data_IF_956166861271
#
_entry.id   IF_956166861271
#
_cell.length_a   1.000
_cell.length_b   1.000
_cell.length_c   1.000
_cell.angle_alpha   90.00
_cell.angle_beta   90.00
_cell.angle_gamma   90.00
#
_symmetry.space_group_name_H-M   'P 1'
#
loop_
_entity.id
_entity.type
_entity.pdbx_description
1 polymer ?
#
# COMPACT_ATOMS: atom_id res chain seq x y z
N UNK A 1 22.79 13.34 13.11
CA UNK A 1 21.54 12.43 12.51
C UNK A 1 20.36 12.33 13.11
N UNK A 2 19.22 12.34 11.95
CA UNK A 2 17.94 12.80 12.96
C UNK A 2 17.31 11.50 12.61
N UNK A 3 17.57 10.23 13.62
CA UNK A 3 16.33 9.43 12.87
C UNK A 3 15.07 9.62 14.09
N UNK A 4 13.95 9.47 13.19
CA UNK A 4 12.58 9.67 13.38
C UNK A 4 11.94 8.83 12.55
N UNK A 5 10.75 8.56 12.68
CA UNK A 5 9.82 7.57 12.31
C UNK A 5 8.52 8.63 12.32
N UNK A 6 7.61 8.52 11.09
CA UNK A 6 6.21 8.81 11.20
C UNK A 6 5.30 8.21 11.35
N UNK A 7 4.03 7.88 11.85
CA UNK A 7 3.15 7.71 12.26
C UNK A 7 1.53 8.62 12.13
N UNK A 8 1.10 8.03 10.69
CA UNK A 8 -0.08 8.69 10.13
C UNK A 8 -0.02 10.65 10.04
N UNK A 9 1.17 11.12 9.71
CA UNK A 9 1.72 12.16 9.22
C UNK A 9 1.86 12.79 10.38
N UNK A 10 2.24 12.31 11.56
CA UNK A 10 3.03 12.77 13.03
C UNK A 10 4.03 12.21 13.20
N UNK A 11 5.29 12.71 13.13
CA UNK A 11 6.56 12.78 14.04
C UNK A 11 6.62 12.25 15.35
N UNK A 12 7.08 10.67 15.48
CA UNK A 12 7.27 10.55 16.77
C UNK A 12 7.87 11.61 17.66
N UNK A 13 8.89 12.55 17.26
CA UNK A 13 9.66 13.71 18.15
C UNK A 13 8.48 14.35 18.70
N UNK A 14 7.28 14.59 18.18
CA UNK A 14 6.56 15.65 18.62
C UNK A 14 5.51 15.05 19.87
N UNK A 15 5.30 13.69 20.45
CA UNK A 15 5.26 12.75 21.13
C UNK A 15 7.31 12.77 22.42
N UNK A 16 8.02 13.35 21.95
CA UNK A 16 9.40 13.31 22.90
C UNK A 16 9.55 12.19 22.19
N UNK A 17 9.32 11.30 21.72
CA UNK A 17 10.06 9.76 21.11
C UNK A 17 11.13 10.03 20.69
N UNK A 18 12.52 10.02 20.75
CA UNK A 18 13.92 9.48 20.50
C UNK A 18 14.08 8.31 19.53
N UNK A 19 14.26 7.90 18.08
CA UNK A 19 14.51 6.55 17.68
C UNK A 19 16.14 6.23 18.31
N UNK A 20 16.64 5.47 18.64
CA UNK A 20 18.35 5.29 19.11
C UNK A 20 19.11 4.67 18.24
N UNK A 21 18.22 3.87 17.35
CA UNK A 21 18.95 2.87 16.27
C UNK A 21 18.32 3.49 15.07
N UNK A 22 18.84 3.40 13.65
CA UNK A 22 18.21 3.49 12.11
C UNK A 22 17.76 2.04 12.22
N UNK A 23 16.41 2.19 11.98
CA UNK A 23 15.38 0.65 11.66
C UNK A 23 16.52 -0.18 10.53
N UNK A 24 16.25 -0.92 10.29
CA UNK A 24 16.94 -1.73 9.33
C UNK A 24 16.05 -1.88 8.03
N UNK A 25 16.46 -1.69 6.89
CA UNK A 25 15.26 -2.10 5.98
C UNK A 25 15.02 -3.31 5.79
N UNK A 26 14.35 -3.95 5.45
CA UNK A 26 14.49 -5.64 5.29
C UNK A 26 13.37 -5.67 4.31
N UNK A 27 13.90 -6.65 3.44
CA UNK A 27 13.39 -7.59 2.17
C UNK A 27 12.40 -8.51 2.64
N UNK A 28 10.73 -8.35 2.35
CA UNK A 28 10.06 -8.89 3.04
C UNK A 28 10.44 -11.01 2.16
N UNK A 29 9.82 -11.76 2.50
CA UNK A 29 9.98 -13.02 1.95
C UNK A 29 8.90 -13.33 1.18
N UNK A 30 9.14 -14.06 0.22
CA UNK A 30 8.41 -15.00 -0.87
C UNK A 30 7.40 -15.51 -0.42
N UNK A 31 6.10 -15.68 -0.38
CA UNK A 31 5.29 -17.03 0.03
C UNK A 31 5.41 -18.03 -1.24
N UNK A 32 6.23 -19.09 0.03
CA UNK A 32 6.03 -20.38 -0.55
C UNK A 32 5.99 -21.63 -0.06
N UNK A 33 5.27 -22.73 -0.53
CA UNK A 33 5.45 -23.84 0.44
C UNK A 33 6.25 -24.99 -0.27
N UNK A 34 6.65 -25.20 0.84
CA UNK A 34 7.90 -26.58 1.10
C UNK A 34 6.82 -27.77 0.95
N UNK A 35 7.29 -28.73 0.04
CA UNK A 35 6.50 -30.35 0.05
C UNK A 35 7.78 -31.34 0.21
N UNK A 36 7.94 -31.73 0.79
CA UNK A 36 8.61 -32.87 1.60
C UNK A 36 7.60 -34.79 0.65
N UNK A 37 8.94 -35.30 -0.34
CA UNK A 37 7.83 -36.25 -1.32
C UNK A 37 9.00 -37.30 -0.79
N UNK A 38 8.50 -38.26 -0.60
CA UNK A 38 9.73 -39.55 -0.39
C UNK A 38 10.02 -40.00 -1.42
N UNK A 39 11.43 -40.50 -0.79
CA UNK A 39 12.27 -40.78 -1.97
C UNK A 39 13.01 -39.86 -2.59
N UNK A 40 12.42 -38.81 -2.38
CA UNK A 40 13.35 -37.42 -3.27
C UNK A 40 14.06 -36.85 -2.12
N UNK A 41 15.29 -36.49 -2.57
CA UNK A 41 16.31 -35.41 -2.01
C UNK A 41 15.94 -34.43 -2.25
N UNK A 42 15.45 -32.99 -1.12
CA UNK A 42 15.42 -31.83 -0.80
C UNK A 42 13.67 -31.72 -1.13
N UNK A 43 13.18 -30.35 -0.72
CA UNK A 43 11.65 -30.50 -1.22
C UNK A 43 11.22 -29.50 -2.39
N UNK A 44 9.90 -30.00 -2.56
CA UNK A 44 9.39 -29.71 -3.97
C UNK A 44 8.74 -28.24 -3.35
N UNK A 45 9.38 -26.82 -4.81
CA UNK A 45 9.36 -25.64 -3.71
C UNK A 45 7.80 -24.91 -4.95
N UNK A 46 6.74 -24.63 -4.24
CA UNK A 46 5.82 -23.92 -4.44
C UNK A 46 5.48 -22.80 -4.88
N UNK A 47 5.51 -21.86 -5.29
CA UNK A 47 5.26 -20.25 -5.42
C UNK A 47 3.51 -20.15 -5.55
N UNK A 48 2.99 -19.66 -4.07
CA UNK A 48 1.88 -19.23 -3.90
C UNK A 48 1.32 -17.88 -5.13
N UNK A 49 2.03 -17.54 -5.95
CA UNK A 49 1.13 -16.69 -6.85
C UNK A 49 3.14 -16.01 -7.29
N UNK A 50 2.57 -15.03 -8.15
CA UNK A 50 3.79 -13.89 -9.04
C UNK A 50 3.85 -13.01 -7.84
N UNK A 51 5.12 -12.77 -7.45
CA UNK A 51 5.15 -11.33 -6.57
C UNK A 51 3.92 -11.18 -5.21
N UNK A 52 4.07 -12.55 -4.78
CA UNK A 52 2.99 -12.64 -3.33
C UNK A 52 4.33 -12.96 -2.14
N UNK A 53 4.36 -11.68 -1.41
CA UNK A 53 4.91 -11.71 -0.24
C UNK A 53 4.34 -11.98 1.17
N UNK A 54 4.94 -12.41 2.09
CA UNK A 54 4.55 -11.88 3.69
C UNK A 54 4.68 -10.56 4.09
N UNK A 55 4.11 -10.36 5.51
CA UNK A 55 4.13 -9.34 6.33
C UNK A 55 5.40 -9.38 6.95
N UNK A 56 5.92 -8.35 7.45
CA UNK A 56 7.32 -8.63 8.26
C UNK A 56 7.21 -7.64 9.55
N UNK A 57 8.07 -8.16 9.88
CA UNK A 57 8.54 -7.00 11.41
C UNK A 57 9.33 -5.99 11.56
N UNK A 58 9.19 -5.00 11.36
CA UNK A 58 10.19 -3.95 11.16
C UNK A 58 10.15 -3.74 12.69
N UNK A 59 11.41 -4.01 13.42
CA UNK A 59 11.69 -3.05 15.18
C UNK A 59 11.90 -2.11 15.04
N UNK A 60 11.74 -0.76 15.59
CA UNK A 60 12.35 0.42 15.84
C UNK A 60 12.69 0.94 17.42
N UNK A 61 13.69 0.97 17.92
CA UNK A 61 14.20 1.25 18.76
C UNK A 61 13.84 2.34 19.08
N UNK A 62 13.57 2.92 20.79
CA UNK A 62 13.18 4.21 21.14
C UNK A 62 13.42 4.42 22.57
N UNK A 63 13.70 5.77 22.64
CA UNK A 63 13.71 5.99 23.81
C UNK A 63 12.86 7.22 24.27
N UNK A 64 11.96 7.59 25.16
CA UNK A 64 11.17 8.36 26.13
C UNK A 64 11.66 9.19 26.88
N UNK A 65 11.78 10.69 27.12
CA UNK A 65 11.95 10.76 28.76
C UNK A 65 10.30 11.48 29.68
N UNK A 66 9.92 11.75 29.48
CA UNK A 66 8.57 12.20 29.63
C UNK A 66 7.53 11.16 29.54
N UNK A 67 7.12 10.29 30.71
CA UNK A 67 6.31 9.01 30.85
C UNK A 67 5.13 9.70 31.13
N UNK A 68 4.86 11.06 31.20
CA UNK A 68 3.32 11.53 31.25
C UNK A 68 2.66 11.42 30.33
N UNK A 69 3.22 11.64 28.71
CA UNK A 69 3.11 11.18 27.37
C UNK A 69 2.53 10.12 27.25
N UNK A 70 2.70 9.04 28.01
CA UNK A 70 2.10 7.74 27.77
C UNK A 70 0.92 7.27 27.13
N UNK A 71 -0.15 7.81 27.77
CA UNK A 71 -1.18 7.93 27.43
C UNK A 71 -1.79 8.48 26.28
N UNK A 72 -0.94 9.24 25.50
CA UNK A 72 -1.40 10.11 24.16
C UNK A 72 -0.33 9.46 23.31
N UNK A 73 0.72 9.14 23.74
CA UNK A 73 1.85 7.83 22.93
C UNK A 73 0.90 6.65 22.63
N UNK A 74 0.54 6.00 22.95
CA UNK A 74 -0.26 4.75 22.93
C UNK A 74 -1.72 5.04 22.39
N UNK A 75 -2.46 6.09 22.47
CA UNK A 75 -3.90 6.45 21.62
C UNK A 75 -3.40 7.12 20.46
N UNK A 76 -2.33 7.42 19.92
CA UNK A 76 -1.49 7.75 18.98
C UNK A 76 -1.04 6.35 18.00
N UNK A 77 -0.18 5.85 18.67
CA UNK A 77 -0.06 4.36 17.61
C UNK A 77 -0.82 3.06 17.54
N UNK A 78 -2.39 3.62 17.86
CA UNK A 78 -3.53 2.54 17.87
C UNK A 78 -4.22 2.61 16.36
N UNK A 79 -3.86 1.21 16.12
CA UNK A 79 -4.55 1.06 15.05
C UNK A 79 -3.80 0.56 13.68
N UNK A 80 -4.54 0.98 12.55
CA UNK A 80 -3.39 0.45 11.43
C UNK A 80 -3.36 1.82 10.15
N UNK A 81 -2.31 1.88 9.72
CA UNK A 81 -1.93 3.86 9.39
C UNK A 81 -0.50 3.40 8.73
N UNK A 82 0.09 4.48 8.25
CA UNK A 82 1.31 4.67 7.53
C UNK A 82 2.61 4.90 8.17
N UNK A 83 3.72 4.33 7.70
CA UNK A 83 4.70 4.57 8.67
C UNK A 83 5.08 4.82 7.53
N UNK A 84 6.55 5.96 7.84
CA UNK A 84 7.56 6.74 7.37
C UNK A 84 8.72 6.62 7.89
N UNK A 85 9.79 6.32 7.26
CA UNK A 85 10.64 6.29 7.75
C UNK A 85 11.93 7.00 7.32
N UNK A 86 12.49 8.02 8.42
CA UNK A 86 14.05 8.99 8.13
C UNK A 86 15.38 8.28 7.25
N UNK A 87 15.21 6.95 7.27
CA UNK A 87 16.18 5.98 6.59
C UNK A 87 16.10 5.67 5.33
N UNK A 88 14.47 5.60 5.24
CA UNK A 88 14.22 5.65 3.24
C UNK A 88 12.80 6.28 3.18
N UNK A 89 13.51 7.70 2.54
CA UNK A 89 12.37 8.80 2.33
C UNK A 89 11.88 8.22 0.51
N UNK A 90 10.44 9.09 0.95
CA UNK A 90 10.01 9.51 -0.58
C UNK A 90 9.10 7.87 -0.91
N UNK A 91 8.53 7.97 0.50
CA UNK A 91 6.84 6.35 0.58
C UNK A 91 7.03 6.31 1.85
N UNK A 92 6.16 5.04 2.06
CA UNK A 92 6.02 4.60 3.02
C UNK A 92 5.46 3.02 2.98
N UNK A 93 5.38 2.55 4.40
CA UNK A 93 4.58 1.43 4.44
C UNK A 93 3.55 1.59 5.37
N UNK A 94 1.91 0.46 4.42
CA UNK A 94 1.06 0.58 5.22
C UNK A 94 1.19 -0.90 6.68
N UNK A 95 0.93 -0.55 7.91
CA UNK A 95 1.93 -1.08 9.05
C UNK A 95 0.68 -0.77 10.01
N UNK A 96 0.89 -1.70 10.87
CA UNK A 96 0.06 -1.74 12.22
C UNK A 96 1.31 -2.33 13.34
N UNK A 97 0.98 -1.27 14.90
CA UNK A 97 1.92 -2.23 15.74
C UNK A 97 1.53 -3.30 16.54
N UNK A 98 2.35 -4.20 16.13
CA UNK A 98 2.24 -5.52 16.54
C UNK A 98 2.51 -6.06 17.84
N UNK A 99 3.21 -5.40 18.76
CA UNK A 99 3.68 -5.71 20.63
C UNK A 99 3.01 -4.62 21.16
N UNK A 100 3.20 -4.94 22.40
CA UNK A 100 2.80 -4.01 23.91
C UNK A 100 4.28 -3.37 23.84
N UNK A 101 3.61 -1.91 24.84
CA UNK A 101 4.66 -1.08 24.64
C UNK A 101 5.21 -0.89 25.76
N UNK A 102 6.25 -1.40 26.17
CA UNK A 102 6.83 -2.02 27.29
C UNK A 102 8.21 -0.90 27.62
N UNK A 103 7.71 -0.24 28.79
CA UNK A 103 8.86 1.23 28.96
C UNK A 103 9.72 0.47 30.41
N UNK A 104 11.19 0.29 29.82
CA UNK A 104 12.18 -0.01 30.33
C UNK A 104 12.90 0.98 31.11
N UNK A 105 13.47 0.75 32.29
CA UNK A 105 13.79 2.27 32.48
C UNK A 105 15.77 1.54 32.76
N UNK A 106 16.57 1.91 32.49
CA UNK A 106 17.57 1.49 31.82
C UNK A 106 19.06 1.98 33.50
N UNK A 107 18.34 3.31 33.49
CA UNK A 107 19.31 3.80 34.51
C UNK A 107 18.51 4.15 35.79
N UNK A 108 18.81 4.08 37.37
CA UNK A 108 18.09 4.49 38.43
C UNK A 108 17.59 5.86 38.05
N UNK A 109 19.04 6.40 37.77
CA UNK A 109 19.18 8.20 38.06
C UNK A 109 18.33 8.90 36.96
N UNK A 110 18.24 7.94 36.20
CA UNK A 110 17.84 8.66 34.51
C UNK A 110 16.09 8.58 34.17
N UNK A 111 15.78 9.56 33.66
CA UNK A 111 14.16 9.95 33.72
C UNK A 111 13.58 8.82 32.04
N UNK A 112 14.75 8.27 31.27
CA UNK A 112 14.53 7.93 30.26
C UNK A 112 14.66 6.14 29.99
N UNK A 113 13.26 6.23 28.87
CA UNK A 113 12.61 5.13 29.31
C UNK A 113 13.09 4.29 27.96
N UNK A 114 13.48 2.80 27.35
CA UNK A 114 13.73 2.71 26.34
C UNK A 114 12.97 1.41 26.21
N UNK A 115 12.25 1.41 24.89
CA UNK A 115 11.38 0.52 24.64
C UNK A 115 11.51 0.14 22.73
N UNK A 116 10.71 -0.33 22.19
CA UNK A 116 10.62 -0.99 21.03
C UNK A 116 9.24 -1.32 20.48
N UNK A 117 9.13 -0.56 19.23
CA UNK A 117 7.61 -0.65 18.74
C UNK A 117 8.16 -1.62 17.68
N UNK A 118 7.54 -2.86 17.16
CA UNK A 118 7.42 -3.51 16.02
C UNK A 118 6.39 -3.57 15.46
N UNK A 119 6.71 -2.89 14.19
CA UNK A 119 5.58 -2.74 13.21
C UNK A 119 5.31 -3.74 12.51
N UNK A 120 4.22 -4.55 12.38
CA UNK A 120 3.84 -5.57 11.26
C UNK A 120 3.57 -4.73 9.92
N UNK A 121 4.09 -4.39 9.05
CA UNK A 121 4.80 -3.97 7.93
C UNK A 121 3.56 -4.67 6.38
N UNK A 122 3.10 -3.93 5.44
CA UNK A 122 2.65 -4.93 4.30
C UNK A 122 4.25 -4.75 3.78
N UNK A 123 4.09 -6.06 3.18
CA UNK A 123 5.57 -6.72 1.90
C UNK A 123 5.97 -5.05 1.44
N UNK A 124 5.11 -4.13 0.27
CA UNK A 124 5.07 -3.65 -0.30
C UNK A 124 5.70 -1.78 0.39
N UNK A 125 7.09 -1.27 -0.03
CA UNK A 125 7.27 0.24 -0.11
C UNK A 125 6.25 1.30 -0.90
N UNK A 126 5.16 1.90 -0.96
CA UNK A 126 4.55 2.74 -1.21
C UNK A 126 5.33 3.95 -1.45
N UNK A 127 5.16 4.80 -2.80
CA UNK A 127 5.96 5.79 -2.88
C UNK A 127 4.85 6.81 -3.11
N UNK A 128 5.47 8.06 -1.98
CA UNK A 128 4.76 9.78 -1.91
C UNK A 128 4.16 9.78 -3.48
N UNK A 129 5.53 9.68 -4.18
CA UNK A 129 5.05 11.16 -5.74
C UNK A 129 3.94 10.37 -6.28
N UNK A 130 2.84 9.75 -5.61
CA UNK A 130 1.73 9.17 -6.57
C UNK A 130 0.93 10.38 -6.92
N UNK A 131 1.37 11.03 -8.40
CA UNK A 131 0.35 11.51 -9.05
C UNK A 131 -1.05 10.89 -9.99
N UNK A 132 -1.98 11.32 -9.24
CA UNK A 132 -3.55 10.84 -9.85
C UNK A 132 -3.67 11.56 -11.03
N UNK A 133 -3.95 10.02 -12.27
CA UNK A 133 -3.67 10.58 -13.69
C UNK A 133 -5.61 10.81 -13.94
N UNK A 134 -5.75 12.09 -14.07
CA UNK A 134 -7.52 13.30 -14.51
C UNK A 134 -7.28 13.10 -15.58
N UNK A 135 -7.77 12.42 -16.15
CA UNK A 135 -8.00 12.58 -17.69
C UNK A 135 -9.69 12.83 -18.29
N UNK A 136 -9.54 13.97 -18.45
CA UNK A 136 -11.02 14.65 -19.20
C UNK A 136 -11.06 14.24 -21.01
N UNK A 137 -12.00 13.55 -21.35
CA UNK A 137 -11.71 12.95 -22.79
C UNK A 137 -12.70 14.18 -22.85
N UNK A 138 -12.39 14.32 -24.39
CA UNK A 138 -12.68 15.13 -25.48
C UNK A 138 -14.45 15.12 -25.55
N UNK A 139 -15.02 16.39 -25.29
CA UNK A 139 -16.58 16.26 -25.72
C UNK A 139 -17.22 15.28 -26.55
N UNK A 140 -17.75 14.61 -26.76
CA UNK A 140 -18.32 13.66 -27.38
C UNK A 140 -17.16 12.12 -28.18
N UNK A 141 -16.44 12.16 -27.78
CA UNK A 141 -15.99 10.89 -27.84
C UNK A 141 -16.07 10.00 -26.90
N UNK A 142 -16.39 8.82 -27.81
CA UNK A 142 -16.64 7.36 -27.48
C UNK A 142 -15.62 6.41 -27.38
N UNK A 143 -14.15 6.94 -27.39
CA UNK A 143 -13.16 5.92 -27.18
C UNK A 143 -11.51 7.21 -26.27
N UNK A 144 -10.49 6.45 -26.09
CA UNK A 144 -9.65 7.63 -25.44
C UNK A 144 -8.39 6.34 -25.09
N UNK A 145 -7.59 7.09 -24.69
CA UNK A 145 -6.18 6.42 -24.02
C UNK A 145 -5.27 7.09 -22.93
N UNK A 146 -4.91 6.67 -22.72
CA UNK A 146 -3.28 7.32 -21.51
C UNK A 146 -2.36 6.22 -21.39
N UNK A 147 -1.10 7.15 -21.11
CA UNK A 147 -0.05 6.23 -20.91
C UNK A 147 -0.02 6.59 -19.55
N UNK A 148 0.68 5.50 -18.30
CA UNK A 148 0.89 5.66 -17.28
C UNK A 148 2.36 5.08 -17.50
N UNK A 149 3.37 5.19 -16.50
CA UNK A 149 4.73 3.92 -16.08
C UNK A 149 4.79 4.26 -14.71
N UNK A 150 4.91 3.03 -14.88
CA UNK A 150 5.08 2.81 -13.17
C UNK A 150 6.99 2.39 -12.95
N UNK A 151 7.09 3.47 -11.77
CA UNK A 151 8.43 3.33 -11.46
C UNK A 151 9.10 2.78 -10.41
N UNK A 152 8.16 1.82 -9.80
CA UNK A 152 8.47 0.20 -9.21
C UNK A 152 8.78 -0.37 -9.97
N UNK A 153 9.30 -1.34 -8.81
CA UNK A 153 9.83 -2.53 -9.11
C UNK A 153 8.80 -4.13 -9.13
N UNK A 154 8.25 -3.68 -8.93
CA UNK A 154 6.77 -4.38 -9.07
C UNK A 154 5.47 -4.12 -9.44
N UNK A 155 4.72 -4.60 -10.00
CA UNK A 155 3.31 -4.16 -10.44
C UNK A 155 2.66 -3.57 -9.38
N UNK A 156 1.41 -2.51 -9.57
CA UNK A 156 0.80 -1.73 -8.68
C UNK A 156 -0.50 -2.55 -8.95
N UNK A 157 -1.35 -2.16 -8.13
CA UNK A 157 -3.28 -2.57 -7.94
C UNK A 157 -3.56 -1.03 -7.99
N UNK A 158 -4.07 -0.48 -9.38
CA UNK A 158 -4.60 0.74 -9.45
C UNK A 158 -5.75 0.84 -8.62
N UNK A 159 -6.08 2.45 -8.47
CA UNK A 159 -7.45 2.65 -8.26
C UNK A 159 -8.25 3.20 -9.40
N UNK A 160 -9.20 2.80 -10.25
CA UNK A 160 -9.61 3.76 -11.17
C UNK A 160 -11.02 3.69 -11.15
N UNK A 161 -11.17 5.25 -11.14
CA UNK A 161 -12.64 5.48 -10.62
C UNK A 161 -13.05 6.42 -12.72
N UNK A 162 -14.04 6.15 -13.04
CA UNK A 162 -14.58 5.90 -14.05
C UNK A 162 -16.27 6.68 -14.07
N UNK A 163 -16.18 7.95 -14.77
CA UNK A 163 -17.66 8.76 -14.37
C UNK A 163 -18.21 8.52 -16.00
N UNK A 164 -19.44 8.37 -16.35
CA UNK A 164 -19.88 7.82 -17.48
C UNK A 164 -21.42 7.35 -17.02
N UNK A 165 -21.35 6.85 -18.30
CA UNK A 165 -23.18 6.15 -19.07
C UNK A 165 -22.93 5.23 -19.88
N UNK A 166 -23.92 4.34 -19.40
CA UNK A 166 -24.12 2.91 -20.65
C UNK A 166 -22.96 1.57 -20.35
N UNK A 167 -22.40 1.39 -21.23
CA UNK A 167 -21.75 0.44 -21.35
C UNK A 167 -20.39 0.93 -21.48
N UNK A 168 -19.57 0.26 -20.82
CA UNK A 168 -18.19 1.19 -21.30
C UNK A 168 -17.20 -0.47 -21.33
N UNK A 169 -16.03 0.19 -21.91
CA UNK A 169 -15.04 -0.95 -21.90
C UNK A 169 -13.64 -0.33 -21.53
N UNK A 170 -13.06 -1.07 -20.46
CA UNK A 170 -11.63 -0.28 -20.19
C UNK A 170 -10.94 -1.59 -20.86
N UNK A 171 -9.75 -1.29 -21.24
CA UNK A 171 -8.37 -1.84 -21.51
C UNK A 171 -7.06 -1.49 -20.49
N UNK A 172 -7.11 -2.02 -19.68
CA UNK A 172 -5.03 -1.56 -19.15
C UNK A 172 -4.32 -2.41 -19.32
N UNK A 173 -3.23 -2.51 -19.79
CA UNK A 173 -2.22 -3.27 -20.40
C UNK A 173 -3.08 -4.28 -20.94
N UNK A 174 -2.58 -5.68 -20.69
CA UNK A 174 -3.48 -6.84 -21.23
C UNK A 174 -4.69 -6.88 -20.57
N UNK A 175 -5.31 -6.50 -19.71
CA UNK A 175 -6.73 -6.69 -18.64
C UNK A 175 -7.80 -5.77 -18.99
N UNK A 176 -8.55 -7.08 -19.74
CA UNK A 176 -10.51 -6.23 -20.07
C UNK A 176 -11.64 -6.33 -18.79
N UNK A 177 -11.88 -5.28 -18.82
CA UNK A 177 -12.83 -4.49 -17.94
C UNK A 177 -13.88 -4.21 -18.81
N UNK A 178 -14.91 -5.01 -18.29
CA UNK A 178 -16.55 -4.49 -19.04
C UNK A 178 -17.24 -3.88 -18.01
N UNK A 179 -18.17 -2.73 -18.21
CA UNK A 179 -18.79 -2.30 -16.87
C UNK A 179 -20.32 -2.06 -17.85
N UNK A 180 -21.14 -2.52 -16.80
CA UNK A 180 -22.57 -3.10 -17.42
C UNK A 180 -23.70 -1.31 -16.79
N UNK A 181 -24.58 -1.24 -17.05
CA UNK A 181 -25.26 -0.32 -16.49
C UNK A 181 -24.90 0.91 -16.11
N UNK A 182 -23.90 1.39 -16.16
CA UNK A 182 -23.32 2.45 -15.52
C UNK A 182 -23.85 3.65 -15.63
N UNK A 183 -23.95 4.75 -14.37
CA UNK A 183 -24.57 5.74 -14.13
C UNK A 183 -24.13 6.65 -13.24
N UNK A 184 -23.03 7.42 -13.55
CA UNK A 184 -22.12 8.25 -12.62
C UNK A 184 -21.16 7.90 -12.75
N UNK A 185 -20.76 7.74 -11.48
CA UNK A 185 -19.17 7.23 -11.10
C UNK A 185 -19.03 5.15 -10.53
N UNK A 186 -18.73 4.71 -11.19
CA UNK A 186 -18.18 3.71 -10.76
C UNK A 186 -16.56 3.34 -10.03
N UNK A 187 -15.87 3.32 -9.39
CA UNK A 187 -14.77 2.66 -8.94
C UNK A 187 -14.27 1.60 -8.53
N UNK A 188 -13.16 0.95 -9.49
CA UNK A 188 -12.66 -0.49 -9.58
C UNK A 188 -11.83 -0.21 -8.43
N UNK A 189 -11.67 -0.89 -7.61
CA UNK A 189 -10.22 -1.33 -6.39
C UNK A 189 -9.53 -2.79 -6.87
N UNK A 190 -8.48 -2.39 -7.15
CA UNK A 190 -8.08 -3.65 -7.70
C UNK A 190 -6.81 -3.95 -6.63
N UNK A 191 -6.40 -3.52 -5.06
CA UNK A 191 -6.30 -3.62 -3.47
C UNK A 191 -7.39 -4.31 -3.15
N UNK A 192 -8.84 -4.25 -3.16
CA UNK A 192 -9.19 -4.27 -2.42
C UNK A 192 -10.40 -5.86 -3.09
N UNK A 193 -10.18 -5.82 -4.54
CA UNK A 193 -10.77 -6.39 -5.51
C UNK A 193 -12.29 -6.20 -5.66
N UNK A 194 -12.50 -4.95 -5.76
CA UNK A 194 -14.00 -4.82 -5.55
C UNK A 194 -14.32 -3.40 -6.46
N UNK A 195 -15.42 -3.68 -7.37
CA UNK A 195 -15.98 -2.12 -7.76
C UNK A 195 -17.51 -1.73 -6.90
N UNK A 196 -17.59 -0.88 -6.78
CA UNK A 196 -18.00 0.45 -6.06
C UNK A 196 -18.82 1.66 -6.55
N UNK A 197 -19.46 2.17 -5.98
CA UNK A 197 -20.03 3.69 -6.04
C UNK A 197 -20.87 4.10 -4.80
N UNK A 198 -19.98 4.95 -4.13
CA UNK A 198 -19.57 5.78 -2.94
C UNK A 198 -19.54 4.02 -1.46
N UNK A 199 -20.94 4.00 -1.52
CA UNK A 199 -20.77 2.78 -0.35
C UNK A 199 -21.65 1.67 -0.92
N UNK A 200 -22.01 1.54 -2.47
CA UNK A 200 -22.73 0.72 -2.94
C UNK A 200 -21.80 -0.31 -3.68
N UNK A 201 -21.80 -1.52 -3.21
CA UNK A 201 -20.75 -2.39 -4.40
C UNK A 201 -21.83 -2.89 -5.70
N UNK A 202 -20.81 -2.48 -6.74
CA UNK A 202 -21.02 -2.47 -8.07
C UNK A 202 -20.65 -3.60 -8.43
N UNK A 203 -20.25 -4.39 -7.78
CA UNK A 203 -19.18 -5.72 -8.34
C UNK A 203 -19.94 -6.75 -9.60
N UNK A 204 -21.51 -6.51 -9.66
CA UNK A 204 -22.50 -6.85 -10.57
C UNK A 204 -22.52 -6.43 -11.63
N UNK A 205 -22.17 -5.14 -12.03
CA UNK A 205 -21.88 -4.28 -12.85
C UNK A 205 -20.71 -4.54 -13.86
N UNK A 206 -19.70 -5.14 -13.00
CA UNK A 206 -18.38 -5.02 -13.57
C UNK A 206 -17.65 -6.80 -14.27
N UNK A 207 -17.70 -6.66 -15.03
CA UNK A 207 -17.21 -8.44 -15.91
C UNK A 207 -15.62 -8.14 -16.27
N UNK A 208 -14.55 -9.26 -16.05
CA UNK A 208 -13.18 -9.75 -15.96
C UNK A 208 -12.66 -8.80 -14.69
N UNK A 209 -11.33 -9.39 -15.17
CA UNK A 209 -10.09 -9.29 -13.99
C UNK A 209 -9.83 -7.93 -13.40
N UNK A 210 -9.46 -8.10 -12.15
CA UNK A 210 -9.11 -6.78 -11.71
C UNK A 210 -7.73 -6.11 -12.19
N UNK A 211 -7.49 -4.62 -12.77
CA UNK A 211 -5.80 -4.79 -13.32
C UNK A 211 -5.42 -4.60 -12.92
N UNK A 212 -3.93 -5.01 -13.17
CA UNK A 212 -2.56 -4.43 -12.78
C UNK A 212 -1.48 -3.43 -13.43
N UNK A 213 -0.76 -2.77 -12.89
CA UNK A 213 -0.15 -2.35 -13.62
C UNK A 213 1.41 -2.19 -13.38
N UNK A 214 1.93 -3.07 -14.87
CA UNK A 214 3.18 -3.54 -14.12
C UNK A 214 4.52 -2.58 -14.26
N UNK A 215 5.48 -2.70 -14.26
CA UNK A 215 6.91 -2.21 -14.12
C UNK A 215 7.06 -1.39 -15.51
N UNK A 216 7.41 0.13 -15.84
CA UNK A 216 7.28 0.62 -16.82
C UNK A 216 6.30 0.97 -17.11
N UNK A 217 6.25 0.93 -18.82
CA UNK A 217 4.73 1.76 -19.41
C UNK A 217 3.83 1.05 -19.69
N UNK A 218 2.61 1.48 -19.33
CA UNK A 218 1.25 0.92 -19.77
C UNK A 218 0.23 1.98 -19.93
N UNK A 219 -0.67 1.38 -21.16
CA UNK A 219 -1.48 2.13 -21.61
C UNK A 219 -3.15 1.78 -20.96
N UNK A 220 -3.89 2.33 -20.90
CA UNK A 220 -4.83 2.65 -19.94
C UNK A 220 -6.06 3.23 -21.18
N UNK A 221 -6.88 2.06 -22.10
CA UNK A 221 -7.35 2.64 -22.83
C UNK A 221 -9.14 2.24 -22.60
N UNK A 222 -9.87 3.04 -23.00
CA UNK A 222 -12.01 2.76 -23.34
C UNK A 222 -12.32 3.14 -24.17
N UNK A 223 -13.49 2.44 -24.25
CA UNK A 223 -14.32 2.61 -25.09
C UNK A 223 -16.02 3.23 -24.50
N UNK A 224 -16.71 3.72 -24.91
CA UNK A 224 -18.19 4.03 -24.16
C UNK A 224 -17.83 5.16 -23.82
N UNK A 225 -19.24 5.95 -23.11
CA UNK A 225 -19.14 6.99 -23.08
C UNK A 225 -18.86 7.60 -21.42
N UNK A 226 -17.13 8.11 -21.69
CA UNK A 226 -16.76 7.71 -20.47
C UNK A 226 -16.41 9.95 -20.66
N UNK A 227 -16.99 10.58 -19.40
CA UNK A 227 -16.69 11.86 -19.31
C UNK A 227 -15.80 12.39 -18.34
N UNK A 228 -15.02 11.37 -17.49
CA UNK A 228 -13.80 11.70 -16.29
C UNK A 228 -13.55 10.30 -16.44
N UNK A 229 -11.97 10.39 -15.79
CA UNK A 229 -10.88 8.93 -15.54
C UNK A 229 -10.19 9.31 -14.92
N UNK A 230 -10.32 8.89 -13.54
CA UNK A 230 -9.11 9.19 -12.68
C UNK A 230 -8.29 7.70 -12.23
N UNK A 231 -6.98 7.98 -12.61
CA UNK A 231 -6.10 6.69 -12.47
C UNK A 231 -5.29 6.71 -10.78
N UNK A 232 -5.60 5.99 -9.94
CA UNK A 232 -4.89 6.60 -8.55
C UNK A 232 -3.71 5.04 -8.60
N UNK A 233 -2.55 5.14 -9.40
CA UNK A 233 -1.58 3.79 -9.43
C UNK A 233 -1.41 3.54 -8.56
N UNK A 234 -0.71 3.87 -7.28
CA UNK A 234 -0.50 2.77 -6.06
C UNK A 234 1.23 2.42 -6.33
N UNK A 235 2.47 3.18 -7.10
CA UNK A 235 3.09 2.61 -7.19
C UNK A 235 3.62 2.37 -5.78
N UNK A 236 4.65 1.09 -6.06
CA UNK A 236 5.38 0.37 -5.29
C UNK A 236 6.46 -0.28 -5.18
N UNK A 237 7.51 -0.23 -4.59
CA UNK A 237 8.72 -1.56 -4.57
C UNK A 237 8.89 -1.98 -3.16
N UNK A 238 8.94 -3.31 -3.86
CA UNK A 238 9.76 -4.40 -3.19
C UNK A 238 10.95 -4.46 -1.84
#
# INVERSE_FOLDING_TARGET
>A
MNDWFEWNGVRCTEYGIRVTEQPSIIRPSERVTFTNVPGRNGSLTTLEGDDVYDDFILPISCTVSDISRLPDICAWLKGAGTLKLAARSGGFYYARLANQIELTKVLRNHENRVFTLNFRCKPFWYLDAVQDKNIQPAAGSTSGYVTVNNPGNVFSEPIITVSGSGEITLIVGMTIVELSDVNGEITIDSTLQEAYSGYTSMNNCMSGDFPTLPPGSSTISWTGNVTYLTVTPNWRNL
#
